data_IF_738956746553
#
_entry.id   IF_738956746553
#
_cell.length_a   1.000
_cell.length_b   1.000
_cell.length_c   1.000
_cell.angle_alpha   90.00
_cell.angle_beta   90.00
_cell.angle_gamma   90.00
#
_symmetry.space_group_name_H-M   'P 1'
#
loop_
_entity.id
_entity.type
_entity.pdbx_description
1 polymer ?
#
# COMPACT_ATOMS: atom_id res chain seq x y z
N UNK A 1 8.91 2.85 9.94
CA UNK A 1 7.92 2.73 8.53
C UNK A 1 6.60 2.48 9.45
N UNK A 2 5.41 3.08 8.96
CA UNK A 2 4.41 2.91 8.77
C UNK A 2 3.41 2.46 7.73
N UNK A 3 2.75 0.75 8.15
CA UNK A 3 2.04 0.26 6.87
C UNK A 3 0.00 0.79 7.38
N UNK A 4 -1.02 1.63 6.82
CA UNK A 4 -1.73 1.50 6.84
C UNK A 4 -2.59 1.00 5.60
N UNK A 5 -3.77 0.57 6.35
CA UNK A 5 -4.96 0.04 4.73
C UNK A 5 -5.99 0.24 5.70
N UNK A 6 -7.16 0.33 5.13
CA UNK A 6 -8.41 0.48 5.21
C UNK A 6 -8.79 -1.20 5.67
N UNK A 7 -9.70 -1.49 6.89
CA UNK A 7 -10.00 -2.54 7.06
C UNK A 7 -11.35 -2.95 5.63
N UNK A 8 -11.10 -4.36 5.51
CA UNK A 8 -11.79 -5.08 4.80
C UNK A 8 -12.51 -6.25 4.79
N UNK A 9 -13.64 -6.21 5.52
CA UNK A 9 -14.46 -7.23 6.26
C UNK A 9 -14.56 -8.80 5.31
N UNK A 10 -14.50 -9.87 5.65
CA UNK A 10 -14.30 -10.93 4.68
C UNK A 10 -15.46 -12.01 5.23
N UNK A 11 -15.85 -12.79 4.46
CA UNK A 11 -17.02 -13.64 4.19
C UNK A 11 -16.66 -14.81 5.57
N UNK A 12 -15.53 -15.71 5.96
CA UNK A 12 -14.99 -16.14 6.25
C UNK A 12 -14.76 -15.60 8.23
N UNK A 13 -14.67 -14.67 8.05
CA UNK A 13 -14.42 -14.37 9.70
C UNK A 13 -15.56 -13.74 10.40
N UNK A 14 -15.36 -13.94 11.71
CA UNK A 14 -16.52 -13.38 12.60
C UNK A 14 -17.02 -12.11 12.83
N UNK A 15 -16.14 -10.90 11.70
CA UNK A 15 -16.96 -9.99 10.87
C UNK A 15 -17.46 -9.54 10.11
N UNK A 16 -17.83 -10.76 9.60
CA UNK A 16 -18.79 -10.94 8.06
C UNK A 16 -19.93 -10.28 8.57
N UNK A 17 -20.80 -9.94 9.51
CA UNK A 17 -21.60 -9.24 9.10
C UNK A 17 -21.82 -7.27 9.21
N UNK A 18 -20.01 -7.43 9.08
CA UNK A 18 -20.01 -5.98 8.59
C UNK A 18 -20.10 -5.64 7.14
N UNK A 19 -20.00 -6.68 6.38
CA UNK A 19 -20.30 -6.91 5.12
C UNK A 19 -21.43 -5.80 3.83
N UNK A 20 -22.61 -6.01 4.78
CA UNK A 20 -23.92 -5.49 4.56
C UNK A 20 -23.83 -3.96 4.76
N UNK A 21 -23.16 -3.76 5.55
CA UNK A 21 -22.68 -1.96 5.87
C UNK A 21 -21.43 -2.21 5.51
N UNK A 22 -20.34 -2.03 4.88
CA UNK A 22 -19.11 -1.84 4.33
C UNK A 22 -19.30 -1.00 3.45
N UNK A 23 -19.12 0.16 3.04
CA UNK A 23 -18.37 1.06 2.18
C UNK A 23 -17.09 1.58 1.59
N UNK A 24 -17.08 0.58 0.62
CA UNK A 24 -15.62 0.48 0.31
C UNK A 24 -14.82 2.19 0.19
N UNK A 25 -16.14 3.17 -0.79
CA UNK A 25 -15.20 4.62 -0.88
C UNK A 25 -15.08 5.30 0.40
N UNK A 26 -15.52 5.22 1.64
CA UNK A 26 -15.74 5.75 2.77
C UNK A 26 -14.53 5.30 3.41
N UNK A 27 -14.56 3.60 3.31
CA UNK A 27 -13.26 3.23 4.18
C UNK A 27 -11.63 3.39 2.90
N UNK A 28 -12.14 3.51 1.46
CA UNK A 28 -10.47 4.25 0.73
C UNK A 28 -10.53 5.27 1.10
N UNK A 29 -11.44 6.55 1.58
CA UNK A 29 -11.48 8.27 1.86
C UNK A 29 -10.46 8.40 2.74
N UNK A 30 -11.11 7.40 3.76
CA UNK A 30 -10.37 7.81 5.38
C UNK A 30 -9.06 7.08 5.42
N UNK A 31 -8.90 5.82 4.37
CA UNK A 31 -7.49 5.83 4.63
C UNK A 31 -6.32 6.43 4.29
N UNK A 32 -6.68 7.12 3.01
CA UNK A 32 -5.79 8.28 2.10
C UNK A 32 -6.15 9.49 3.04
N UNK A 33 -7.02 10.04 4.10
CA UNK A 33 -6.64 11.09 4.80
C UNK A 33 -5.90 10.78 6.02
N UNK A 34 -5.72 9.42 6.16
CA UNK A 34 -4.68 9.03 7.33
C UNK A 34 -3.45 8.94 7.09
N UNK A 35 -3.00 8.75 5.68
CA UNK A 35 -2.05 8.72 5.06
C UNK A 35 -1.48 10.36 5.04
N UNK A 36 -2.03 11.42 4.60
CA UNK A 36 -2.08 12.32 4.33
C UNK A 36 -1.66 13.23 5.47
N UNK A 37 -2.36 13.09 6.79
CA UNK A 37 -2.17 13.44 7.93
C UNK A 37 -1.08 12.87 8.64
N UNK A 38 -0.44 11.47 8.29
CA UNK A 38 0.45 11.10 9.02
C UNK A 38 1.98 11.96 8.55
N UNK A 39 1.92 11.65 6.88
CA UNK A 39 2.82 12.40 6.15
C UNK A 39 3.17 14.01 6.85
N UNK A 40 2.08 14.70 6.65
CA UNK A 40 1.81 16.10 7.63
C UNK A 40 2.83 16.01 9.11
N UNK A 41 2.13 14.94 9.93
CA UNK A 41 2.76 14.94 11.18
C UNK A 41 4.02 14.24 11.53
N UNK A 42 4.45 13.08 10.31
CA UNK A 42 5.26 12.45 10.60
C UNK A 42 6.53 12.56 9.16
N UNK A 43 7.22 14.07 9.19
CA UNK A 43 7.54 14.66 7.83
C UNK A 43 8.67 13.59 7.42
N UNK A 44 9.39 12.48 7.48
CA UNK A 44 10.17 12.33 7.33
C UNK A 44 10.71 10.79 7.69
N UNK A 45 9.48 10.21 8.06
CA UNK A 45 8.77 8.94 7.74
C UNK A 45 8.69 7.77 6.67
N UNK A 46 9.09 6.77 6.26
CA UNK A 46 8.44 5.90 5.36
C UNK A 46 7.25 5.46 5.49
N UNK A 47 6.27 5.71 4.43
CA UNK A 47 4.93 5.47 4.96
C UNK A 47 4.23 4.45 3.62
N UNK A 48 3.92 3.06 4.37
CA UNK A 48 3.05 2.81 2.99
C UNK A 48 1.70 2.96 2.27
N UNK A 49 1.94 2.40 0.55
CA UNK A 49 0.53 2.46 0.15
C UNK A 49 0.45 1.44 -0.48
N UNK A 50 -0.49 0.67 0.39
CA UNK A 50 -0.65 -0.87 0.79
C UNK A 50 -1.94 -1.28 0.37
N UNK A 51 -1.40 -2.68 -0.22
CA UNK A 51 -2.64 -3.60 -1.12
C UNK A 51 -3.89 -3.30 -1.19
N UNK A 52 -4.21 -3.33 -0.17
CA UNK A 52 -5.57 -2.67 0.46
C UNK A 52 -6.34 -1.82 0.00
N UNK A 53 -5.35 -0.49 -0.16
CA UNK A 53 -6.33 0.11 -0.84
C UNK A 53 -6.49 0.21 -2.35
N UNK A 54 -5.70 -0.88 -2.68
CA UNK A 54 -5.51 -1.42 -4.16
C UNK A 54 -7.05 -2.62 -4.72
N UNK A 55 -7.63 -3.07 -3.19
CA UNK A 55 -8.24 -3.96 -3.16
C UNK A 55 -9.73 -2.81 -3.41
N UNK A 56 -9.46 -2.02 -2.59
CA UNK A 56 -11.39 -0.92 -2.80
C UNK A 56 -11.20 -0.07 -4.09
N UNK A 57 -10.01 -0.07 -4.38
CA UNK A 57 -10.13 0.95 -5.64
C UNK A 57 -8.66 0.42 -6.68
N UNK A 58 -9.08 0.45 -8.10
CA UNK A 58 -7.80 -0.05 -8.73
C UNK A 58 -6.67 0.89 -8.92
N UNK A 59 -6.94 2.07 -8.49
CA UNK A 59 -6.00 3.02 -8.62
C UNK A 59 -5.24 3.30 -7.62
N UNK A 60 -5.63 2.71 -6.23
CA UNK A 60 -5.84 2.81 -4.62
C UNK A 60 -4.55 2.78 -4.54
N UNK A 61 -3.11 2.29 -4.61
CA UNK A 61 -2.00 2.29 -4.60
C UNK A 61 -1.21 4.14 -5.32
N UNK A 62 -1.70 4.19 -5.65
CA UNK A 62 -0.98 5.47 -6.64
C UNK A 62 -2.10 6.45 -5.60
N UNK A 63 -2.94 6.77 -5.85
CA UNK A 63 -4.01 7.32 -4.58
C UNK A 63 -3.24 7.78 -3.14
N UNK A 64 -2.26 6.62 -2.75
CA UNK A 64 -1.57 6.74 -2.22
C UNK A 64 -0.76 6.78 -1.71
N UNK A 65 0.06 6.71 -2.75
CA UNK A 65 1.43 7.63 -3.07
C UNK A 65 1.00 9.67 -3.15
N UNK A 66 0.03 9.56 -3.97
CA UNK A 66 -0.18 10.96 -4.02
C UNK A 66 -0.91 11.60 -2.98
N UNK A 67 -1.30 10.85 -1.45
CA UNK A 67 -1.69 11.25 -0.29
C UNK A 67 -0.36 11.35 0.30
N UNK A 68 0.89 10.82 0.22
CA UNK A 68 1.86 11.10 1.18
C UNK A 68 2.93 9.77 1.43
N UNK A 69 2.31 8.75 1.06
CA UNK A 69 2.55 7.36 1.19
C UNK A 69 4.19 7.50 0.12
N UNK A 70 5.70 7.00 0.30
CA UNK A 70 6.74 6.97 -0.03
C UNK A 70 7.25 5.61 -0.54
N UNK A 71 6.30 4.40 0.13
CA UNK A 71 6.26 2.97 -0.10
C UNK A 71 5.26 1.97 -1.18
N UNK A 72 6.09 1.41 -1.97
CA UNK A 72 5.62 0.25 -2.50
C UNK A 72 5.68 -1.08 -1.98
N UNK A 73 4.62 -1.92 -2.23
CA UNK A 73 4.87 -3.60 -2.07
C UNK A 73 4.81 -4.39 -2.83
N UNK A 74 5.16 -4.70 -4.33
CA UNK A 74 5.00 -5.72 -4.86
C UNK A 74 4.74 -7.37 -4.31
N UNK A 75 3.39 -7.61 -4.54
CA UNK A 75 3.51 -9.18 -4.33
C UNK A 75 4.19 -9.96 -5.09
N UNK A 76 5.69 -10.21 -4.42
CA UNK A 76 6.18 -11.41 -5.29
C UNK A 76 5.96 -12.65 -4.86
N UNK A 77 4.74 -12.98 -4.24
CA UNK A 77 4.48 -14.62 -4.19
C UNK A 77 3.90 -15.20 -5.53
N UNK A 78 4.56 -16.54 -5.00
CA UNK A 78 4.43 -17.47 -6.17
C UNK A 78 2.98 -17.74 -6.61
N UNK A 79 2.60 -18.13 -7.81
CA UNK A 79 1.09 -17.85 -7.90
C UNK A 79 0.22 -19.45 -7.88
N UNK A 80 1.25 -20.21 -7.11
CA UNK A 80 1.02 -21.84 -6.71
C UNK A 80 0.42 -21.36 -5.26
N UNK A 81 0.40 -20.17 -4.63
CA UNK A 81 0.61 -19.84 -3.18
C UNK A 81 -0.25 -19.02 -2.95
N UNK A 82 -0.83 -17.91 -3.85
CA UNK A 82 -1.05 -16.71 -4.06
C UNK A 82 -3.06 -16.99 -3.35
N UNK A 83 -3.45 -18.31 -3.74
CA UNK A 83 -4.86 -18.31 -3.02
C UNK A 83 -5.06 -18.85 -1.50
N UNK A 84 -3.52 -19.27 -1.06
CA UNK A 84 -3.53 -19.63 0.22
C UNK A 84 -3.33 -18.32 1.07
N UNK A 85 -3.32 -17.15 0.66
CA UNK A 85 -3.23 -15.68 1.16
C UNK A 85 -3.73 -14.89 0.74
N UNK A 86 -5.28 -14.67 2.21
CA UNK A 86 -6.42 -13.67 1.53
C UNK A 86 -6.57 -13.62 3.05
N UNK A 87 -5.74 -12.16 2.82
CA UNK A 87 -6.57 -11.57 4.47
C UNK A 87 -7.63 -10.88 4.20
N UNK A 88 -8.72 -10.49 2.88
CA UNK A 88 -9.02 -9.74 2.78
C UNK A 88 -10.04 -10.02 1.74
N UNK A 89 -11.25 -9.46 1.11
CA UNK A 89 -12.11 -10.17 0.27
C UNK A 89 -11.37 -9.09 -1.26
N UNK A 90 -11.43 -9.86 -2.29
CA UNK A 90 -10.91 -8.76 -3.47
C UNK A 90 -9.38 -8.60 -3.79
N UNK A 91 -8.62 -9.53 -3.18
CA UNK A 91 -6.97 -9.64 -2.88
C UNK A 91 -6.87 -9.12 -4.60
N UNK A 92 -5.95 -7.95 -4.69
CA UNK A 92 -5.59 -8.27 -6.36
C UNK A 92 -4.32 -8.88 -6.55
N UNK A 93 -4.21 -9.47 -8.05
CA UNK A 93 -2.79 -10.30 -8.37
C UNK A 93 -2.61 -11.75 -8.03
N UNK A 94 -3.79 -12.34 -8.15
CA UNK A 94 -3.75 -13.66 -7.88
C UNK A 94 -3.45 -14.59 -9.33
N UNK A 95 -3.40 -13.88 -10.45
CA UNK A 95 -3.48 -14.75 -11.58
C UNK A 95 -2.21 -14.19 -12.86
N UNK A 96 -1.69 -13.35 -11.45
CA UNK A 96 -0.43 -12.54 -12.56
C UNK A 96 1.10 -12.79 -12.52
N UNK A 97 2.19 -13.01 -13.66
CA UNK A 97 3.53 -13.40 -13.72
C UNK A 97 4.23 -12.46 -13.16
N UNK A 98 5.11 -12.46 -11.99
CA UNK A 98 5.79 -11.57 -11.41
C UNK A 98 6.37 -10.80 -11.76
N UNK A 99 7.32 -10.58 -13.21
CA UNK A 99 7.51 -9.68 -14.16
C UNK A 99 6.83 -8.81 -14.41
N UNK A 100 5.80 -9.56 -15.03
CA UNK A 100 4.46 -8.41 -15.52
C UNK A 100 3.72 -7.37 -14.82
N UNK A 101 3.91 -8.27 -13.49
CA UNK A 101 3.32 -7.14 -12.22
C UNK A 101 4.33 -5.83 -12.01
N UNK A 102 5.84 -6.28 -12.06
CA UNK A 102 6.91 -5.22 -11.91
C UNK A 102 6.91 -4.39 -12.75
N UNK A 103 6.56 -5.09 -14.19
CA UNK A 103 6.52 -3.46 -15.40
C UNK A 103 5.22 -2.93 -15.19
N UNK A 104 4.41 -3.20 -15.15
CA UNK A 104 3.04 -2.24 -14.84
C UNK A 104 2.76 -1.75 -13.67
N UNK A 105 3.41 -1.71 -12.23
CA UNK A 105 4.08 -0.84 -11.28
C UNK A 105 5.02 0.17 -11.76
N UNK A 106 5.86 -0.13 -12.39
CA UNK A 106 6.75 0.76 -12.92
C UNK A 106 5.99 1.98 -13.59
N UNK A 107 5.20 1.99 -15.00
CA UNK A 107 4.58 2.30 -15.32
C UNK A 107 3.68 3.24 -15.08
N UNK A 108 3.08 2.69 -13.67
CA UNK A 108 2.06 2.90 -12.80
C UNK A 108 2.55 4.43 -12.08
N UNK A 109 3.80 4.29 -11.49
CA UNK A 109 4.35 5.33 -10.94
C UNK A 109 4.76 6.32 -11.69
N UNK A 110 5.33 6.11 -12.69
CA UNK A 110 5.63 6.83 -13.93
C UNK A 110 4.40 7.95 -14.60
N UNK A 111 3.25 7.01 -14.00
CA UNK A 111 2.17 7.78 -14.78
C UNK A 111 1.69 8.97 -13.88
N UNK A 112 1.93 8.84 -12.52
CA UNK A 112 1.77 10.02 -11.28
C UNK A 112 2.54 10.88 -11.15
N UNK A 113 3.77 10.58 -12.44
CA UNK A 113 4.86 11.74 -12.12
C UNK A 113 5.59 11.26 -10.70
N UNK A 114 5.82 10.05 -10.14
CA UNK A 114 6.47 9.57 -9.57
C UNK A 114 7.87 8.85 -10.10
N UNK A 115 8.95 8.97 -9.50
CA UNK A 115 9.92 8.18 -9.58
C UNK A 115 10.37 7.02 -8.52
N UNK A 116 11.29 5.87 -9.12
CA UNK A 116 11.80 4.70 -8.27
C UNK A 116 13.04 4.68 -8.26
N UNK A 117 13.22 4.44 -6.76
CA UNK A 117 14.74 4.51 -6.15
C UNK A 117 15.51 3.23 -6.31
N UNK A 118 15.62 3.39 -7.48
CA UNK A 118 17.07 2.10 -7.96
C UNK A 118 18.16 2.30 -7.03
N UNK A 119 18.76 0.94 -6.62
CA UNK A 119 20.01 1.00 -6.30
C UNK A 119 19.91 1.47 -4.87
N UNK A 120 19.03 2.55 -4.16
CA UNK A 120 19.29 3.42 -3.04
C UNK A 120 18.68 2.76 -2.08
N UNK A 121 19.53 2.58 -0.74
CA UNK A 121 18.85 1.91 0.43
C UNK A 121 17.66 3.07 0.78
N UNK A 122 16.91 1.72 1.06
CA UNK A 122 15.37 2.60 1.27
C UNK A 122 14.69 2.72 2.95
N UNK A 123 16.29 3.42 3.64
CA UNK A 123 15.52 3.56 4.99
C UNK A 123 15.25 5.45 4.86
N UNK A 124 14.21 5.34 5.91
CA UNK A 124 13.45 6.35 5.60
C UNK A 124 14.68 7.81 6.25
N UNK A 125 14.31 8.62 5.82
CA UNK A 125 15.02 10.30 6.26
C UNK A 125 15.38 10.59 7.73
N UNK A 126 14.21 10.27 8.77
CA UNK A 126 14.22 10.07 9.97
C UNK A 126 15.21 9.36 10.57
N UNK A 127 15.85 8.02 10.02
CA UNK A 127 16.38 6.89 10.68
C UNK A 127 18.18 7.59 10.44
N UNK A 128 17.96 8.24 8.97
CA UNK A 128 19.36 8.51 8.44
C UNK A 128 19.85 9.94 9.58
N UNK A 129 18.72 10.99 9.62
CA UNK A 129 19.18 12.03 10.67
C UNK A 129 19.20 11.29 12.27
N UNK A 130 18.59 10.34 12.54
CA UNK A 130 19.37 10.25 14.13
C UNK A 130 20.76 9.26 14.29
N UNK A 131 20.49 8.75 13.36
CA UNK A 131 22.34 8.22 13.33
C UNK A 131 23.14 9.06 12.81
N UNK A 132 22.92 9.99 12.14
CA UNK A 132 24.64 10.86 11.36
C UNK A 132 24.22 12.40 12.62
N UNK A 133 23.00 12.53 13.82
CA UNK A 133 23.83 13.50 15.17
C UNK A 133 24.05 13.06 15.76
N UNK A 134 24.51 11.34 15.92
CA UNK A 134 25.34 10.68 17.02
C UNK A 134 26.48 10.00 16.54
N UNK A 135 26.92 11.09 15.50
CA UNK A 135 28.64 10.90 15.12
C UNK A 135 29.63 12.03 14.75
#
# INVERSE_FOLDING_TARGET
MIGMGPFIPHHQTPLAYLLSTFNPEQALEQALKMIAVTRIALKDVNIASTTALQALHPKGREMGLLAGANVLMPNITDTRFRNGYQLYEGKPGLNENALAIRKALEESIYSIGETIGYDEWGDSPHFRRKTSDQS
#
